data_IF_591195752722
#
_entry.id   IF_591195752722
#
_cell.length_a   1.000
_cell.length_b   1.000
_cell.length_c   1.000
_cell.angle_alpha   90.00
_cell.angle_beta   90.00
_cell.angle_gamma   90.00
#
_symmetry.space_group_name_H-M   'P 1'
#
loop_
_entity.id
_entity.type
_entity.pdbx_description
1 polymer ?
#
# COMPACT_ATOMS: atom_id res chain seq x y z
N UNK A 1 6.66 -25.16 12.50
CA UNK A 1 6.53 -23.94 12.62
C UNK A 1 5.22 -23.53 11.78
N UNK A 2 4.05 -22.88 12.51
CA UNK A 2 2.94 -22.67 11.70
C UNK A 2 3.17 -21.25 11.63
N UNK A 3 2.84 -21.00 10.42
CA UNK A 3 2.99 -19.61 9.64
C UNK A 3 2.52 -18.53 10.69
N UNK A 4 3.19 -17.13 11.40
CA UNK A 4 2.40 -16.36 12.21
C UNK A 4 1.70 -15.68 10.71
N UNK A 5 -0.05 -15.61 11.30
CA UNK A 5 -0.93 -14.79 9.93
C UNK A 5 0.12 -13.40 10.39
N UNK A 6 0.05 -12.69 9.17
CA UNK A 6 0.87 -11.57 9.08
C UNK A 6 -0.50 -10.46 9.35
N UNK A 7 -0.47 -10.03 11.09
CA UNK A 7 -1.74 -8.68 11.26
C UNK A 7 -0.82 -7.68 11.44
N UNK A 8 -0.72 -7.17 10.46
CA UNK A 8 -0.49 -5.69 9.87
C UNK A 8 -0.88 -4.64 11.00
N UNK A 9 -2.35 -4.49 11.93
CA UNK A 9 -2.69 -3.66 12.46
C UNK A 9 -2.15 -3.92 14.11
N UNK A 10 -1.23 -4.87 14.16
CA UNK A 10 -0.58 -5.27 15.69
C UNK A 10 0.77 -3.90 15.72
N UNK A 11 1.42 -3.62 14.84
CA UNK A 11 2.50 -3.03 14.86
C UNK A 11 2.00 -1.29 14.98
N UNK A 12 0.46 -1.37 14.88
CA UNK A 12 0.22 -0.17 15.01
C UNK A 12 -0.44 0.18 16.66
N UNK A 13 -0.84 -0.77 17.22
CA UNK A 13 -1.06 -0.79 18.88
C UNK A 13 0.04 -0.18 19.46
N UNK A 14 -0.35 1.50 20.00
CA UNK A 14 0.45 1.85 21.09
C UNK A 14 1.11 1.44 21.81
N UNK A 15 -0.02 0.64 22.81
CA UNK A 15 0.20 -0.19 23.75
C UNK A 15 0.47 -1.01 24.13
N UNK A 16 1.67 -1.52 23.48
CA UNK A 16 2.68 -2.27 23.13
C UNK A 16 4.33 -1.62 23.56
N UNK A 17 4.00 -0.59 23.23
CA UNK A 17 5.38 0.49 23.46
C UNK A 17 5.31 0.69 25.23
N UNK A 18 6.23 0.58 26.23
CA UNK A 18 6.61 1.12 27.50
C UNK A 18 6.85 2.60 27.45
N UNK A 19 5.94 3.56 27.82
CA UNK A 19 6.52 4.57 27.97
C UNK A 19 6.08 6.02 27.09
N UNK A 20 5.14 5.43 26.04
CA UNK A 20 4.76 6.84 25.31
C UNK A 20 3.76 8.16 26.22
N UNK A 21 4.43 8.73 26.51
CA UNK A 21 3.98 10.20 27.09
C UNK A 21 2.73 10.94 26.03
N UNK A 22 1.79 10.53 26.22
CA UNK A 22 0.77 11.16 25.41
C UNK A 22 1.35 12.43 25.91
N UNK A 23 1.65 13.35 25.11
CA UNK A 23 1.81 14.90 26.19
C UNK A 23 2.91 15.89 25.01
N UNK A 24 1.83 16.88 24.18
CA UNK A 24 2.26 17.90 23.19
C UNK A 24 3.24 17.49 22.39
N UNK A 25 2.20 17.84 20.98
CA UNK A 25 2.84 18.25 19.88
C UNK A 25 4.55 18.71 19.46
N UNK A 26 4.99 17.90 18.73
CA UNK A 26 6.64 18.50 18.37
C UNK A 26 6.61 18.37 17.01
N UNK A 27 6.75 18.63 15.84
CA UNK A 27 7.76 18.88 14.29
C UNK A 27 6.36 18.04 13.29
N UNK A 28 5.87 18.75 12.95
CA UNK A 28 5.08 18.60 11.52
C UNK A 28 6.39 18.88 10.67
N UNK A 29 7.01 17.78 10.45
CA UNK A 29 8.41 17.21 9.74
C UNK A 29 7.93 17.61 8.15
N UNK A 30 7.11 18.35 7.26
CA UNK A 30 7.08 18.06 6.32
C UNK A 30 7.95 18.31 5.33
N UNK A 31 8.64 17.14 5.46
CA UNK A 31 9.85 16.58 4.75
C UNK A 31 9.12 16.40 2.94
N UNK A 32 9.62 17.75 2.95
CA UNK A 32 9.07 18.00 1.04
C UNK A 32 9.21 16.38 0.38
N UNK A 33 8.36 16.54 -0.77
CA UNK A 33 8.31 15.21 -1.88
C UNK A 33 9.31 15.37 -2.62
N UNK A 34 10.46 15.87 -2.12
CA UNK A 34 11.88 16.04 -3.45
C UNK A 34 12.76 15.30 -2.82
N UNK A 35 13.31 14.67 -1.35
CA UNK A 35 14.45 13.61 -1.31
C UNK A 35 13.49 12.21 -0.38
N UNK A 36 12.45 11.60 -0.91
CA UNK A 36 12.36 10.19 -0.68
C UNK A 36 13.22 9.33 -1.42
N UNK A 37 14.09 8.59 -0.54
CA UNK A 37 14.99 7.57 -1.26
C UNK A 37 13.92 6.64 -2.00
N UNK A 38 14.63 6.09 -3.20
CA UNK A 38 13.82 5.15 -3.96
C UNK A 38 13.23 4.00 -3.12
N UNK A 39 12.34 3.49 -3.22
CA UNK A 39 12.06 1.98 -2.94
C UNK A 39 12.49 1.07 -3.58
N UNK A 40 13.46 1.25 -4.39
CA UNK A 40 14.35 0.01 -5.51
C UNK A 40 13.60 -0.66 -5.87
N UNK A 41 12.24 -0.58 -5.57
CA UNK A 41 10.70 -1.51 -6.50
C UNK A 41 10.51 -0.61 -7.74
N UNK A 42 11.16 -0.08 -8.08
CA UNK A 42 10.00 0.92 -9.69
C UNK A 42 10.33 0.10 -10.63
N UNK A 43 9.54 -0.17 -11.63
CA UNK A 43 9.27 -0.95 -12.64
C UNK A 43 9.23 -2.99 -12.26
N UNK A 44 9.27 -3.07 -11.00
CA UNK A 44 8.77 -4.58 -10.54
C UNK A 44 7.11 -4.58 -10.60
N UNK A 45 7.32 -6.17 -11.73
CA UNK A 45 6.13 -6.63 -12.18
C UNK A 45 5.54 -6.90 -10.84
N UNK A 46 4.03 -6.08 -10.67
CA UNK A 46 2.84 -6.85 -9.04
C UNK A 46 2.35 -7.89 -9.09
N UNK A 47 1.87 -8.73 -8.76
CA UNK A 47 1.25 -10.01 -8.55
C UNK A 47 0.30 -10.12 -8.03
N UNK A 48 -1.05 -9.93 -8.28
CA UNK A 48 -1.92 -10.30 -6.91
C UNK A 48 -2.24 -11.86 -7.08
N UNK A 49 -2.92 -12.46 -6.02
CA UNK A 49 -3.35 -13.65 -5.57
C UNK A 49 -3.56 -14.88 -7.25
N UNK A 50 -3.72 -14.20 -8.11
CA UNK A 50 -4.98 -14.47 -8.74
C UNK A 50 -4.22 -13.96 -10.49
N UNK A 51 -2.85 -13.86 -9.87
CA UNK A 51 -2.30 -13.63 -10.94
C UNK A 51 -1.67 -11.97 -11.40
N UNK A 52 -0.79 -11.76 -12.49
CA UNK A 52 -0.14 -10.54 -12.70
C UNK A 52 -1.34 -9.27 -13.21
N UNK A 53 -1.00 -8.05 -12.07
CA UNK A 53 -1.67 -6.75 -12.26
C UNK A 53 -1.19 -5.42 -12.77
N UNK A 54 0.23 -5.61 -12.89
CA UNK A 54 1.21 -4.27 -13.41
C UNK A 54 2.34 -4.23 -13.03
N UNK A 55 2.88 -3.21 -12.85
CA UNK A 55 4.33 -2.90 -12.44
C UNK A 55 4.00 -1.49 -11.01
N UNK A 56 5.11 -1.75 -10.70
CA UNK A 56 5.51 -0.28 -9.24
C UNK A 56 5.66 0.91 -10.39
N UNK A 57 4.81 1.87 -10.04
CA UNK A 57 4.87 3.23 -11.28
C UNK A 57 5.81 4.04 -10.74
N UNK A 58 6.51 4.67 -11.80
CA UNK A 58 7.74 5.53 -11.37
C UNK A 58 6.90 6.61 -10.98
N UNK A 59 5.96 7.54 -10.41
CA UNK A 59 5.65 8.38 -9.76
C UNK A 59 4.96 7.79 -8.17
N UNK A 60 5.69 6.92 -8.31
CA UNK A 60 5.55 6.44 -6.37
C UNK A 60 5.88 7.42 -6.06
N UNK A 61 7.25 8.10 -5.56
CA UNK A 61 7.57 9.06 -4.82
C UNK A 61 6.45 10.36 -4.59
N UNK A 62 5.38 10.27 -4.98
CA UNK A 62 4.54 11.02 -5.13
C UNK A 62 3.16 10.60 -4.21
N UNK A 63 2.97 9.54 -3.49
CA UNK A 63 2.29 8.57 -2.80
C UNK A 63 3.02 8.24 -1.47
N UNK A 64 2.45 8.34 -0.10
CA UNK A 64 2.73 8.06 0.98
C UNK A 64 4.32 7.21 1.49
N UNK A 65 4.62 7.47 2.04
CA UNK A 65 5.93 6.22 2.70
C UNK A 65 5.27 5.09 2.72
N UNK A 66 4.21 4.89 3.35
CA UNK A 66 3.11 3.00 3.86
C UNK A 66 2.79 2.85 2.34
N UNK A 67 2.99 3.14 1.08
CA UNK A 67 2.11 3.35 0.26
C UNK A 67 2.72 2.79 -0.98
N UNK A 68 2.40 1.79 -2.25
CA UNK A 68 2.88 1.73 -3.40
C UNK A 68 1.83 2.03 -4.21
N UNK A 69 2.35 2.79 -5.58
CA UNK A 69 1.61 3.30 -6.69
C UNK A 69 2.18 2.00 -7.84
N UNK A 70 1.09 1.29 -8.20
CA UNK A 70 0.83 0.22 -9.42
C UNK A 70 -0.01 0.90 -10.49
N UNK A 71 0.82 0.92 -11.72
CA UNK A 71 0.06 0.76 -12.70
C UNK A 71 0.00 -0.66 -13.24
N UNK A 72 -1.52 -0.42 -13.31
CA UNK A 72 -2.02 -1.28 -14.04
C UNK A 72 -1.92 -2.07 -15.22
N UNK A 73 -1.38 -0.85 -16.50
CA UNK A 73 -1.49 -1.21 -17.99
C UNK A 73 -2.50 -1.79 -18.33
N UNK A 74 -2.69 -2.07 -19.25
CA UNK A 74 -4.36 -2.28 -20.41
C UNK A 74 -5.48 -3.37 -19.67
N UNK A 75 -5.11 -3.49 -18.20
CA UNK A 75 -5.69 -4.72 -17.39
C UNK A 75 -7.38 -4.30 -16.83
N UNK A 76 -6.99 -3.05 -16.14
CA UNK A 76 -8.29 -1.76 -15.81
C UNK A 76 -8.03 -0.90 -16.77
N UNK A 77 -7.83 -0.68 -17.78
CA UNK A 77 -7.87 0.81 -18.90
C UNK A 77 -7.00 1.65 -18.31
N UNK A 78 -5.47 0.93 -17.93
CA UNK A 78 -4.09 1.97 -17.42
C UNK A 78 -4.26 2.49 -16.06
N UNK A 79 -5.48 2.37 -15.50
CA UNK A 79 -5.27 3.24 -14.07
C UNK A 79 -4.27 3.41 -13.42
N UNK A 80 -4.01 3.82 -12.41
CA UNK A 80 -3.22 3.55 -11.43
C UNK A 80 -4.20 3.43 -9.83
N UNK A 81 -3.52 2.60 -9.43
CA UNK A 81 -3.52 2.21 -7.91
C UNK A 81 -2.82 2.40 -7.28
N UNK A 82 -3.24 3.20 -5.66
CA UNK A 82 -2.54 2.98 -4.77
C UNK A 82 -2.51 1.67 -3.64
N UNK A 83 -1.57 0.85 -3.12
CA UNK A 83 -1.47 -0.03 -2.47
C UNK A 83 -1.01 0.10 -1.18
N UNK A 84 -1.38 0.15 -0.06
CA UNK A 84 -1.00 -0.08 1.22
C UNK A 84 0.15 -1.21 1.41
N UNK A 85 1.42 -1.09 1.82
CA UNK A 85 2.69 -1.68 2.22
C UNK A 85 2.27 -2.89 2.69
N UNK A 86 0.96 -2.72 3.47
CA UNK A 86 -0.05 -4.04 4.39
C UNK A 86 -0.39 -5.11 3.56
N UNK A 87 -0.49 -4.61 2.29
CA UNK A 87 -1.18 -5.55 1.09
C UNK A 87 0.25 -6.50 0.12
N UNK A 88 1.38 -6.27 0.52
CA UNK A 88 2.32 -6.65 -0.17
C UNK A 88 3.01 -7.96 0.95
N UNK A 89 2.93 -9.26 0.26
CA UNK A 89 2.95 -10.64 0.91
C UNK A 89 4.39 -10.94 1.02
N UNK A 90 5.36 -10.35 -0.20
CA UNK A 90 6.73 -11.06 -0.43
C UNK A 90 6.90 -10.08 -1.27
N UNK A 91 8.16 -9.57 -1.62
CA UNK A 91 9.05 -9.05 -2.81
C UNK A 91 10.35 -10.08 -3.14
N UNK A 92 10.11 -10.40 -4.10
CA UNK A 92 10.97 -11.72 -5.24
C UNK A 92 12.15 -10.21 -5.66
N UNK A 93 13.47 -10.07 -5.25
CA UNK A 93 14.34 -9.07 -5.97
C UNK A 93 15.18 -9.95 -7.09
N UNK A 94 15.35 -10.92 -7.11
CA UNK A 94 15.72 -11.85 -8.26
C UNK A 94 14.66 -11.53 -9.65
N UNK A 95 13.59 -12.06 -9.29
CA UNK A 95 13.01 -11.77 -10.49
C UNK A 95 11.67 -10.58 -10.40
N UNK A 96 12.36 -9.31 -9.75
CA UNK A 96 12.16 -7.76 -9.69
C UNK A 96 10.47 -8.11 -9.44
N UNK A 97 9.66 -8.40 -8.57
CA UNK A 97 8.72 -8.77 -8.50
C UNK A 97 7.71 -8.29 -7.19
N UNK A 98 6.91 -7.76 -7.05
CA UNK A 98 5.99 -7.54 -5.68
C UNK A 98 4.54 -8.68 -5.88
N UNK A 99 4.36 -9.23 -4.69
CA UNK A 99 3.74 -10.21 -4.13
C UNK A 99 2.43 -9.74 -3.33
N UNK A 100 1.34 -9.32 -4.07
CA UNK A 100 0.44 -8.86 -2.39
C UNK A 100 -1.06 -9.83 -2.38
N UNK A 101 -1.08 -10.23 -1.13
CA UNK A 101 -2.49 -11.10 -0.97
C UNK A 101 -4.05 -10.48 -1.19
N UNK A 102 -3.88 -10.12 -2.19
CA UNK A 102 -5.22 -9.23 -3.18
C UNK A 102 -5.40 -10.29 -4.02
N UNK A 103 -6.94 -10.13 -4.33
CA UNK A 103 -6.74 -10.49 -5.87
C UNK A 103 -7.58 -9.44 -6.86
N UNK A 104 -7.42 -9.75 -8.28
CA UNK A 104 -7.31 -8.73 -9.45
C UNK A 104 -8.78 -7.89 -9.17
N UNK A 105 -9.79 -8.98 -9.20
CA UNK A 105 -11.00 -8.07 -8.27
C UNK A 105 -11.21 -7.02 -7.41
N UNK A 106 -10.37 -7.05 -6.29
CA UNK A 106 -10.38 -6.50 -4.72
C UNK A 106 -9.30 -5.44 -5.36
N UNK A 107 -8.23 -5.63 -6.53
CA UNK A 107 -7.55 -4.44 -6.60
C UNK A 107 -8.49 -3.28 -8.02
N UNK A 108 -9.32 -4.13 -8.77
CA UNK A 108 -10.21 -3.19 -9.56
C UNK A 108 -11.05 -2.46 -8.96
N UNK A 109 -11.70 -2.91 -7.63
CA UNK A 109 -12.30 -2.39 -6.84
C UNK A 109 -11.95 -0.88 -6.07
N UNK A 110 -10.34 -1.24 -5.39
CA UNK A 110 -10.27 -0.02 -4.93
C UNK A 110 -10.55 1.50 -5.18
N UNK A 111 -10.58 2.02 -4.32
CA UNK A 111 -10.25 3.65 -5.37
C UNK A 111 -9.48 3.82 -5.90
N UNK A 112 -9.62 4.69 -7.22
CA UNK A 112 -8.51 4.69 -8.59
C UNK A 112 -7.57 5.94 -7.70
N UNK A 113 -6.36 6.10 -8.22
CA UNK A 113 -5.69 7.40 -7.98
C UNK A 113 -5.62 8.22 -9.09
N UNK A 114 -6.12 9.25 -8.86
CA UNK A 114 -6.61 10.47 -9.68
C UNK A 114 -4.77 11.49 -9.18
N UNK A 115 -4.15 12.03 -10.19
CA UNK A 115 -3.21 13.11 -9.75
C UNK A 115 -3.99 14.36 -9.53
N UNK A 116 -4.80 14.67 -10.55
CA UNK A 116 -5.20 15.77 -10.47
C UNK A 116 -6.19 16.20 -9.34
N UNK A 117 -6.96 15.20 -8.47
CA UNK A 117 -7.31 15.00 -7.31
C UNK A 117 -6.74 16.35 -6.14
N UNK A 118 -7.30 17.58 -5.96
CA UNK A 118 -6.76 18.41 -4.87
C UNK A 118 -7.01 17.89 -3.43
N UNK A 119 -7.97 16.79 -3.32
CA UNK A 119 -8.13 15.79 -1.77
C UNK A 119 -7.60 15.11 -1.49
N UNK A 120 -6.48 15.09 -1.42
CA UNK A 120 -5.10 14.04 -1.34
C UNK A 120 -5.54 13.25 0.29
N UNK A 121 -6.24 14.07 1.22
CA UNK A 121 -6.77 13.46 2.60
C UNK A 121 -7.87 12.30 2.18
N UNK A 122 -9.14 13.03 1.93
CA UNK A 122 -9.95 12.62 1.50
C UNK A 122 -9.77 11.05 0.63
N UNK A 123 -8.68 11.13 -0.05
CA UNK A 123 -8.41 9.99 -1.35
C UNK A 123 -7.70 8.65 -0.33
N UNK A 124 -6.89 9.68 0.65
CA UNK A 124 -6.34 8.53 1.33
C UNK A 124 -7.08 8.11 2.80
N UNK A 125 -7.93 8.29 3.25
CA UNK A 125 -8.85 7.78 4.03
C UNK A 125 -10.34 6.78 3.21
N UNK A 126 -10.70 7.65 2.33
CA UNK A 126 -11.20 6.61 1.33
C UNK A 126 -10.73 5.13 1.23
N UNK A 127 -9.41 5.21 0.77
CA UNK A 127 -8.11 4.11 0.40
C UNK A 127 -8.23 3.33 1.75
N UNK A 128 -7.65 4.07 3.30
CA UNK A 128 -7.66 3.02 4.56
C UNK A 128 -9.34 2.38 4.68
N UNK A 129 -10.07 2.88 4.23
CA UNK A 129 -11.30 2.83 4.82
C UNK A 129 -11.39 1.48 4.06
N UNK A 130 -11.17 1.34 2.67
CA UNK A 130 -11.37 0.38 1.50
C UNK A 130 -10.47 -0.94 2.10
N UNK A 131 -9.56 -0.68 2.39
CA UNK A 131 -8.28 -1.61 2.44
C UNK A 131 -8.86 -2.24 3.92
N UNK A 132 -9.12 -1.68 5.01
CA UNK A 132 -9.84 -1.79 6.53
C UNK A 132 -10.57 -3.10 6.40
N UNK A 133 -11.77 -2.08 5.47
CA UNK A 133 -13.03 -3.31 5.39
C UNK A 133 -12.70 -4.32 4.73
N UNK A 134 -12.08 -4.51 3.60
CA UNK A 134 -11.36 -5.91 3.04
C UNK A 134 -11.06 -6.43 3.85
N UNK A 135 -10.02 -6.49 4.71
CA UNK A 135 -9.81 -7.45 5.74
C UNK A 135 -10.66 -8.18 6.81
N UNK A 136 -11.40 -6.88 7.15
CA UNK A 136 -13.07 -7.28 7.68
C UNK A 136 -13.65 -8.35 7.29
N UNK A 137 -13.83 -8.19 5.86
CA UNK A 137 -15.01 -9.26 5.34
C UNK A 137 -14.38 -10.53 4.35
N UNK A 138 -13.48 -10.55 4.17
CA UNK A 138 -12.76 -11.46 3.23
C UNK A 138 -11.27 -11.36 3.98
N UNK A 139 -10.92 -12.51 5.29
CA UNK A 139 -9.54 -12.84 6.03
C UNK A 139 -8.68 -13.70 4.63
N UNK A 140 -7.41 -13.17 4.27
CA UNK A 140 -6.76 -13.82 3.35
C UNK A 140 -6.69 -15.32 3.84
N UNK A 141 -6.70 -16.13 2.51
CA UNK A 141 -7.37 -17.73 3.02
C UNK A 141 -5.28 -17.71 2.77
N UNK A 142 -5.07 -18.51 3.71
CA UNK A 142 -3.75 -19.06 4.20
C UNK A 142 -3.52 -20.42 3.04
#
# INVERSE_FOLDING_TARGET
MQPFPFAPWTWRDPTWLPGVDTGAERGRDTAGTGDRPDTGLIGYAVEATDGAIGKVDEDNAEVPADCLMVDTGPWIFGRKVVLPVGTVQRVDHQERRVYVDRTKEQIKDAPEYDPDDTDRDGYRQRTGDYYSESYRLVPPML
#
